data_IF_618890484505
#
_entry.id   IF_618890484505
#
_cell.length_a   1.000
_cell.length_b   1.000
_cell.length_c   1.000
_cell.angle_alpha   90.00
_cell.angle_beta   90.00
_cell.angle_gamma   90.00
#
_symmetry.space_group_name_H-M   'P 1'
#
loop_
_entity.id
_entity.type
_entity.pdbx_description
1 polymer ?
#
# COMPACT_ATOMS: atom_id res chain seq x y z
N UNK A 1 -9.09 21.96 68.78
CA UNK A 1 -8.29 20.92 68.30
C UNK A 1 -8.88 20.61 67.16
N UNK A 2 -8.40 21.09 65.74
CA UNK A 2 -8.24 19.91 64.83
C UNK A 2 -8.93 20.05 63.78
N UNK A 3 -9.37 20.90 62.77
CA UNK A 3 -9.94 20.83 61.47
C UNK A 3 -9.93 19.94 60.78
N UNK A 4 -11.17 18.72 60.79
CA UNK A 4 -11.20 17.61 59.61
C UNK A 4 -11.23 18.51 58.14
N UNK A 5 -9.93 18.88 57.37
CA UNK A 5 -10.10 19.02 55.78
C UNK A 5 -10.19 17.67 55.12
N UNK A 6 -11.09 17.28 54.74
CA UNK A 6 -11.10 16.14 53.98
C UNK A 6 -10.67 16.76 52.55
N UNK A 7 -9.72 16.22 52.23
CA UNK A 7 -9.12 16.67 50.72
C UNK A 7 -9.52 15.97 49.97
N UNK A 8 -10.62 16.13 48.53
CA UNK A 8 -11.29 15.92 47.88
C UNK A 8 -10.01 15.67 46.51
N UNK A 9 -9.95 14.14 46.22
CA UNK A 9 -8.90 14.37 45.46
C UNK A 9 -10.03 13.72 43.89
N UNK A 10 -9.63 14.90 43.16
CA UNK A 10 -10.38 15.20 41.82
C UNK A 10 -9.73 14.29 40.92
N UNK A 11 -9.91 13.30 40.68
CA UNK A 11 -9.68 12.48 39.73
C UNK A 11 -10.10 12.87 37.98
N UNK A 12 -9.78 13.70 37.04
CA UNK A 12 -9.51 13.93 36.00
C UNK A 12 -9.15 12.78 34.90
N UNK A 13 -10.44 12.31 34.75
CA UNK A 13 -10.08 10.91 33.74
C UNK A 13 -10.02 11.24 32.62
N UNK A 14 -9.43 11.43 31.57
CA UNK A 14 -8.95 12.07 30.13
C UNK A 14 -9.26 10.64 29.56
N UNK A 15 -10.38 10.22 29.08
CA UNK A 15 -11.25 9.46 27.92
C UNK A 15 -10.48 9.95 26.94
N UNK A 16 -9.09 9.93 26.24
CA UNK A 16 -8.95 9.64 24.95
C UNK A 16 -9.20 8.94 24.32
N UNK A 17 -10.78 9.20 23.50
CA UNK A 17 -11.16 8.15 22.23
C UNK A 17 -9.94 8.33 21.11
N UNK A 18 -9.25 7.14 21.30
CA UNK A 18 -8.55 7.31 20.14
C UNK A 18 -8.74 6.02 18.93
N UNK A 19 -10.13 6.19 18.62
CA UNK A 19 -11.13 5.96 17.38
C UNK A 19 -10.76 6.22 15.93
N UNK A 20 -9.44 6.05 15.63
CA UNK A 20 -9.17 6.40 14.12
C UNK A 20 -8.86 4.90 14.23
N UNK A 21 -9.80 4.19 13.72
CA UNK A 21 -9.23 2.83 12.58
C UNK A 21 -8.04 2.65 11.84
N UNK A 22 -7.05 2.53 12.18
CA UNK A 22 -6.12 3.02 11.40
C UNK A 22 -5.71 1.70 10.78
N UNK A 23 -5.52 1.58 9.29
CA UNK A 23 -5.40 0.70 8.50
C UNK A 23 -3.93 0.33 9.02
N UNK A 24 -3.60 -0.48 9.78
CA UNK A 24 -2.41 -1.50 10.30
C UNK A 24 -2.84 -3.08 8.95
N UNK A 25 -1.57 -3.07 8.58
CA UNK A 25 -0.95 -4.46 7.80
C UNK A 25 -1.73 -5.71 8.63
N UNK A 26 -2.54 -5.69 9.77
CA UNK A 26 -3.50 -6.84 10.32
C UNK A 26 -4.42 -7.54 9.57
N UNK A 27 -4.89 -6.50 8.66
CA UNK A 27 -6.22 -7.37 7.45
C UNK A 27 -5.67 -7.76 6.20
N UNK A 28 -3.81 -7.67 6.29
CA UNK A 28 -3.46 -8.48 5.21
C UNK A 28 -3.56 -8.30 3.97
N UNK A 29 -3.96 -7.12 3.36
CA UNK A 29 -4.79 -6.79 2.21
C UNK A 29 -4.65 -5.22 2.31
N UNK A 30 -4.08 -4.85 0.59
CA UNK A 30 -4.85 -3.50 0.24
C UNK A 30 -6.18 -3.47 0.22
N UNK A 31 -6.69 -1.49 0.66
CA UNK A 31 -7.90 -1.05 0.60
C UNK A 31 -8.10 -1.43 -0.97
N UNK A 32 -9.43 -1.70 -1.40
CA UNK A 32 -10.23 -1.85 -2.59
C UNK A 32 -9.89 -0.69 -3.27
N UNK A 33 -9.53 -0.54 -4.51
CA UNK A 33 -9.31 1.11 -5.11
C UNK A 33 -8.24 0.81 -6.80
N UNK A 34 -8.39 1.56 -7.03
CA UNK A 34 -7.51 1.47 -8.73
C UNK A 34 -6.31 2.17 -8.47
N UNK A 35 -4.68 1.31 -8.63
CA UNK A 35 -3.77 2.28 -7.96
C UNK A 35 -3.39 2.77 -9.43
N UNK A 36 -2.78 4.28 -9.58
CA UNK A 36 -2.04 4.53 -10.85
C UNK A 36 -0.54 4.56 -10.41
N UNK A 37 0.10 3.61 -11.07
CA UNK A 37 1.55 3.55 -11.08
C UNK A 37 2.91 3.98 -12.49
N UNK A 38 3.70 4.92 -11.50
CA UNK A 38 4.68 5.65 -11.82
C UNK A 38 5.25 5.57 -11.49
N UNK A 39 6.38 5.66 -12.66
CA UNK A 39 8.30 6.06 -12.29
C UNK A 39 8.30 6.93 -12.76
N UNK A 40 9.25 7.47 -11.86
CA UNK A 40 10.38 9.00 -11.99
C UNK A 40 11.24 8.34 -12.27
N UNK A 41 11.66 8.77 -14.22
CA UNK A 41 12.67 9.00 -15.12
C UNK A 41 13.31 10.28 -15.80
N UNK A 42 14.73 10.61 -16.03
CA UNK A 42 14.76 11.64 -16.79
C UNK A 42 14.08 13.05 -16.51
N UNK A 43 13.26 13.24 -15.23
CA UNK A 43 12.83 14.52 -14.83
C UNK A 43 11.62 14.40 -15.55
N UNK A 44 10.70 13.31 -15.56
CA UNK A 44 9.55 12.96 -15.77
C UNK A 44 9.07 11.90 -14.83
N UNK A 45 7.47 11.86 -14.34
CA UNK A 45 6.78 10.64 -14.29
C UNK A 45 6.50 10.10 -15.24
N UNK A 46 6.69 8.92 -15.15
CA UNK A 46 5.74 8.07 -16.29
C UNK A 46 4.84 7.02 -15.91
N UNK A 47 3.88 7.37 -17.12
CA UNK A 47 2.46 5.98 -16.07
C UNK A 47 3.26 4.58 -16.64
N UNK A 48 2.77 3.81 -15.69
CA UNK A 48 3.30 2.35 -16.20
C UNK A 48 1.75 1.57 -16.26
N UNK A 49 0.61 2.31 -16.23
CA UNK A 49 -0.66 2.02 -15.93
C UNK A 49 -1.66 1.87 -14.85
N UNK A 50 -2.42 1.03 -14.41
CA UNK A 50 -3.48 1.04 -13.37
C UNK A 50 -3.71 -0.55 -12.90
N UNK A 51 -3.86 -0.64 -11.89
CA UNK A 51 -4.10 -1.41 -10.94
C UNK A 51 -4.98 -1.78 -9.83
N UNK A 52 -5.69 -2.31 -10.45
CA UNK A 52 -6.95 -2.57 -9.89
C UNK A 52 -7.01 -3.68 -8.64
N UNK A 53 -7.08 -3.43 -6.81
CA UNK A 53 -7.33 -4.21 -6.34
C UNK A 53 -8.87 -4.43 -5.99
N UNK A 54 -9.23 -5.51 -5.67
CA UNK A 54 -10.57 -6.08 -5.21
C UNK A 54 -10.46 -7.15 -4.13
N UNK A 55 -10.47 -6.94 -2.62
CA UNK A 55 -10.38 -7.75 -1.79
C UNK A 55 -8.68 -8.36 -2.02
N UNK A 56 -8.77 -9.53 -2.12
CA UNK A 56 -7.28 -10.35 -2.32
C UNK A 56 -6.88 -10.55 -3.73
N UNK A 57 -7.75 -10.29 -4.81
CA UNK A 57 -7.39 -10.24 -6.28
C UNK A 57 -7.09 -8.67 -7.00
N UNK A 58 -6.13 -9.14 -7.47
CA UNK A 58 -5.70 -7.71 -8.93
C UNK A 58 -5.72 -8.32 -10.09
N UNK A 59 -5.36 -6.74 -10.61
CA UNK A 59 -5.68 -6.95 -12.28
C UNK A 59 -5.33 -6.08 -12.70
N UNK A 60 -4.38 -6.07 -14.25
CA UNK A 60 -3.45 -4.81 -14.28
C UNK A 60 -1.64 -5.38 -13.95
N UNK A 61 -1.20 -4.20 -14.54
CA UNK A 61 -1.20 -2.87 -15.03
C UNK A 61 -2.01 -2.62 -16.23
N UNK A 62 -2.93 -1.54 -16.55
CA UNK A 62 -3.09 -1.52 -18.07
C UNK A 62 -3.13 -0.19 -18.24
N UNK A 63 -2.84 0.04 -19.35
CA UNK A 63 -2.38 1.28 -19.65
C UNK A 63 -3.18 2.01 -20.42
N UNK A 64 -4.03 0.70 -21.92
CA UNK A 64 -5.09 0.98 -22.66
C UNK A 64 -5.77 -0.48 -22.62
N UNK A 65 -7.18 -0.57 -22.66
CA UNK A 65 -8.15 -1.21 -22.49
C UNK A 65 -8.34 -1.67 -21.27
N UNK A 66 -9.03 -3.33 -21.28
CA UNK A 66 -9.47 -3.70 -20.47
C UNK A 66 -8.96 -4.50 -19.77
N UNK A 67 -9.24 -4.71 -18.31
CA UNK A 67 -7.79 -5.47 -17.17
C UNK A 67 -8.03 -7.03 -17.53
N UNK A 68 -6.46 -7.33 -18.01
CA UNK A 68 -6.92 -8.92 -17.91
C UNK A 68 -7.43 -9.87 -17.01
N UNK A 69 -7.72 -10.84 -17.02
CA UNK A 69 -8.58 -11.72 -15.79
C UNK A 69 -7.68 -11.69 -14.57
N UNK A 70 -8.41 -11.70 -13.00
CA UNK A 70 -7.78 -11.18 -12.10
C UNK A 70 -6.83 -12.61 -11.34
N UNK A 71 -5.95 -11.83 -10.77
CA UNK A 71 -4.88 -12.97 -10.06
C UNK A 71 -4.84 -12.84 -8.42
N UNK A 72 -4.54 -13.47 -7.66
CA UNK A 72 -4.44 -13.55 -6.10
C UNK A 72 -3.20 -12.50 -5.87
N UNK A 73 -3.17 -11.98 -4.77
CA UNK A 73 -2.25 -11.40 -4.42
C UNK A 73 -2.28 -11.59 -2.74
N UNK A 74 -1.26 -11.46 -1.98
CA UNK A 74 -1.08 -11.90 -0.80
C UNK A 74 -0.33 -10.43 -0.29
N UNK A 75 -0.67 -10.25 0.77
CA UNK A 75 0.15 -9.37 2.23
C UNK A 75 0.70 -9.91 3.52
N UNK A 76 2.00 -9.41 4.10
CA UNK A 76 2.46 -10.00 4.86
C UNK A 76 2.24 -9.18 6.00
N UNK A 77 1.59 -9.02 7.43
CA UNK A 77 2.46 -8.67 8.49
C UNK A 77 2.99 -7.02 8.63
N UNK A 78 3.77 -7.45 7.65
CA UNK A 78 4.92 -5.90 7.08
C UNK A 78 4.93 -5.31 5.96
N UNK A 79 3.53 -5.19 5.09
CA UNK A 79 3.15 -4.92 4.22
C UNK A 79 4.01 -5.19 2.84
N UNK A 80 4.56 -6.55 2.99
CA UNK A 80 5.05 -7.06 1.67
C UNK A 80 4.17 -7.61 0.63
N UNK A 81 3.68 -7.24 -0.78
CA UNK A 81 3.14 -8.11 -1.44
C UNK A 81 3.41 -8.77 -2.13
N UNK A 82 3.29 -10.07 -2.12
CA UNK A 82 3.60 -11.28 -3.08
C UNK A 82 2.27 -11.15 -4.55
N UNK A 83 2.66 -11.16 -5.79
CA UNK A 83 1.91 -11.38 -6.70
C UNK A 83 1.51 -12.97 -7.11
N UNK A 84 0.60 -13.45 -7.20
CA UNK A 84 0.25 -14.67 -7.60
C UNK A 84 0.22 -15.43 -8.77
N UNK A 85 0.45 -14.21 -9.78
CA UNK A 85 0.54 -13.95 -11.17
C UNK A 85 1.53 -13.87 -11.87
N UNK A 86 1.14 -13.08 -13.46
CA UNK A 86 1.87 -12.25 -13.85
C UNK A 86 1.56 -10.36 -13.58
N UNK A 87 2.49 -9.76 -13.31
CA UNK A 87 2.17 -8.63 -13.22
C UNK A 87 2.66 -7.55 -14.44
N UNK A 88 1.88 -7.94 -15.91
CA UNK A 88 2.19 -7.22 -17.02
C UNK A 88 4.02 -6.88 -16.96
N UNK A 89 3.84 -5.72 -17.42
CA UNK A 89 5.19 -4.84 -17.48
C UNK A 89 6.22 -5.77 -16.76
N UNK A 90 6.32 -5.26 -15.56
CA UNK A 90 7.20 -5.80 -14.36
C UNK A 90 7.34 -7.38 -14.05
N UNK A 91 6.44 -8.44 -14.86
CA UNK A 91 7.00 -9.78 -15.03
C UNK A 91 7.42 -10.42 -16.42
N UNK A 92 7.18 -9.03 -17.85
CA UNK A 92 7.54 -10.41 -18.79
C UNK A 92 8.74 -9.21 -19.26
N UNK A 93 9.05 -9.45 -20.93
CA UNK A 93 10.25 -9.05 -21.09
C UNK A 93 11.60 -9.50 -20.15
N UNK A 94 11.57 -10.31 -19.78
CA UNK A 94 12.86 -11.27 -18.58
C UNK A 94 12.88 -10.10 -17.41
N UNK A 95 11.93 -8.87 -17.08
CA UNK A 95 11.76 -8.64 -15.69
C UNK A 95 11.28 -8.86 -15.13
N UNK A 96 11.39 -8.88 -13.75
CA UNK A 96 10.96 -9.67 -12.69
C UNK A 96 10.83 -8.73 -11.28
N UNK A 97 9.90 -9.17 -10.35
CA UNK A 97 9.18 -7.98 -9.52
C UNK A 97 10.51 -8.34 -8.33
N UNK A 98 11.11 -7.27 -7.81
CA UNK A 98 12.34 -8.08 -6.55
C UNK A 98 11.84 -7.54 -5.11
N UNK A 99 11.07 -6.88 -4.69
CA UNK A 99 10.06 -6.42 -3.87
C UNK A 99 8.97 -5.66 -4.04
N UNK A 100 7.70 -6.00 -3.40
CA UNK A 100 6.61 -4.73 -3.57
C UNK A 100 6.32 -4.39 -1.82
N UNK A 101 6.54 -3.18 -1.53
CA UNK A 101 6.23 -2.69 -0.33
C UNK A 101 5.06 -2.01 -0.31
N UNK A 102 3.76 -1.76 0.74
CA UNK A 102 2.68 -1.19 0.65
C UNK A 102 2.83 0.00 1.89
N UNK A 103 2.34 0.92 1.66
CA UNK A 103 2.35 2.03 2.32
C UNK A 103 1.00 2.51 2.65
N UNK A 104 0.03 2.18 3.41
CA UNK A 104 -1.14 2.19 3.95
C UNK A 104 -1.56 3.92 4.92
N UNK A 105 -0.29 4.37 5.38
CA UNK A 105 -0.50 5.48 6.04
C UNK A 105 0.34 6.49 4.98
N UNK A 106 0.14 7.20 5.17
CA UNK A 106 0.65 8.65 4.12
C UNK A 106 -0.27 9.53 4.02
N UNK A 107 0.38 10.94 3.76
CA UNK A 107 -1.04 12.23 3.22
C UNK A 107 -1.39 12.23 2.22
N UNK A 108 -1.12 11.25 1.15
CA UNK A 108 -1.62 10.65 -0.11
C UNK A 108 -2.56 9.41 -0.28
N UNK A 109 -2.60 9.19 1.24
CA UNK A 109 -3.47 7.64 1.06
C UNK A 109 -2.85 6.53 0.28
N UNK A 110 -3.31 5.41 0.92
CA UNK A 110 -2.76 4.33 0.75
C UNK A 110 -2.25 4.03 -0.74
N UNK A 111 -0.62 3.40 -0.95
CA UNK A 111 0.16 3.68 -1.76
C UNK A 111 1.22 1.97 -1.73
N UNK A 112 1.86 1.51 -2.60
CA UNK A 112 2.44 0.81 -2.96
C UNK A 112 3.63 1.15 -3.68
N UNK A 113 5.16 0.87 -3.51
CA UNK A 113 6.39 0.56 -4.26
C UNK A 113 6.47 -0.57 -4.48
N UNK A 114 6.79 -0.96 -6.06
CA UNK A 114 7.22 -1.77 -7.00
C UNK A 114 8.57 -2.04 -7.27
N UNK A 115 9.56 -2.75 -6.55
CA UNK A 115 10.91 -2.44 -7.14
C UNK A 115 10.99 -3.66 -8.02
N UNK A 116 11.24 -3.22 -9.35
CA UNK A 116 11.45 -4.41 -10.36
C UNK A 116 13.10 -4.37 -10.80
N UNK A 117 13.62 -5.39 -11.18
CA UNK A 117 15.19 -6.34 -11.38
C UNK A 117 14.71 -6.26 -13.01
N UNK A 118 15.51 -5.95 -13.96
CA UNK A 118 15.53 -6.10 -15.40
C UNK A 118 16.49 -7.12 -15.60
N UNK A 119 16.56 -7.33 -17.24
CA UNK A 119 16.95 -8.60 -17.75
C UNK A 119 18.82 -8.02 -17.87
N UNK A 120 19.02 -7.11 -17.50
CA UNK A 120 20.46 -6.49 -17.77
C UNK A 120 21.20 -6.04 -15.82
N UNK A 121 20.08 -6.70 -14.98
CA UNK A 121 20.43 -6.32 -14.08
C UNK A 121 20.31 -4.81 -13.00
N UNK A 122 19.53 -4.20 -13.98
CA UNK A 122 19.63 -2.86 -13.16
C UNK A 122 18.11 -2.87 -12.31
N UNK A 123 17.54 -2.58 -11.53
CA UNK A 123 16.40 -1.53 -11.00
C UNK A 123 15.77 -0.84 -11.34
N UNK A 124 14.74 -0.66 -11.02
CA UNK A 124 13.89 0.74 -11.34
C UNK A 124 13.19 0.45 -10.10
N UNK A 125 12.45 1.41 -9.72
CA UNK A 125 11.34 2.19 -8.89
C UNK A 125 10.08 2.26 -9.05
N UNK A 126 8.99 2.01 -9.32
CA UNK A 126 7.52 2.79 -9.36
C UNK A 126 6.93 2.50 -7.97
N UNK A 127 5.99 3.58 -8.02
CA UNK A 127 5.22 3.76 -6.95
C UNK A 127 3.72 4.33 -7.68
N UNK A 128 2.36 3.18 -7.13
CA UNK A 128 1.56 3.42 -7.30
C UNK A 128 0.33 3.99 -6.12
N UNK A 129 0.29 5.16 -6.53
CA UNK A 129 -0.97 5.60 -5.22
C UNK A 129 -2.69 5.38 -6.26
N UNK A 130 -3.08 5.12 -4.98
CA UNK A 130 -4.91 5.25 -5.18
C UNK A 130 -5.20 6.56 -5.73
N UNK A 131 -5.94 6.15 -6.81
CA UNK A 131 -6.99 7.78 -7.20
C UNK A 131 -7.53 7.54 -6.85
#
# INVERSE_FOLDING_TARGET
>A
MISRISSIFSVVLLLAVTGAARADFTEGKMPDGIYRCEVYLLGAFLNLGDITIKGNVYSGPVTFGAAPQGYNYQMNANGEISWLGPLGGYTSGGNSVSMTQATLEGPDGPSFDIIMKQPDGAFTASTCTRG
#
